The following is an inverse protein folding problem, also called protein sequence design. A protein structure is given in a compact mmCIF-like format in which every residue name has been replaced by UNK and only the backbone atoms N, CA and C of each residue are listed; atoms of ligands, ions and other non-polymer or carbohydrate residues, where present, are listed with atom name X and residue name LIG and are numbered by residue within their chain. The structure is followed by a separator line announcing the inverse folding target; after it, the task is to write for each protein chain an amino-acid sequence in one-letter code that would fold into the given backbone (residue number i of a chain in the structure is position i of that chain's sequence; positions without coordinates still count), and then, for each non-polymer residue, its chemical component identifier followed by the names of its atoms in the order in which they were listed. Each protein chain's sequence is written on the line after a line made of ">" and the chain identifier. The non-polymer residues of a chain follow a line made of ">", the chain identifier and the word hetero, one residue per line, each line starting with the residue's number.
data_IF_479798929398
#
_entry.id   IF_479798929398
#
_cell.length_a   1.000
_cell.length_b   1.000
_cell.length_c   1.000
_cell.angle_alpha   90.00
_cell.angle_beta   90.00
_cell.angle_gamma   90.00
#
_symmetry.space_group_name_H-M   'P 1'
#
loop_
_entity.id
_entity.type
_entity.pdbx_description
1 polymer ?
#
# COMPACT_ATOMS: atom_id res chain seq x y z
N UNK A 1 14.63 -24.86 10.02
CA UNK A 1 12.68 -25.07 9.88
C UNK A 1 12.01 -25.35 8.77
N UNK A 2 11.52 -26.05 8.87
CA UNK A 2 10.62 -26.49 7.17
C UNK A 2 9.12 -25.62 6.91
N UNK A 3 9.47 -25.03 6.19
CA UNK A 3 8.32 -23.69 5.84
C UNK A 3 7.22 -24.12 5.71
N UNK A 4 6.22 -24.82 6.44
CA UNK A 4 4.80 -25.16 6.56
C UNK A 4 3.88 -24.44 5.64
N UNK A 5 4.00 -23.38 5.48
CA UNK A 5 3.65 -22.33 4.98
C UNK A 5 4.26 -22.59 3.08
N UNK A 6 5.45 -22.91 2.50
CA UNK A 6 5.21 -23.60 1.63
C UNK A 6 5.14 -25.02 1.01
N UNK A 7 5.09 -25.55 1.73
CA UNK A 7 4.45 -26.82 1.52
C UNK A 7 2.94 -27.08 1.74
N UNK A 8 2.09 -26.38 1.93
CA UNK A 8 1.04 -26.01 2.43
C UNK A 8 0.65 -25.23 0.84
N UNK A 9 1.34 -24.68 0.51
CA UNK A 9 1.09 -23.64 -1.36
C UNK A 9 1.66 -24.76 -1.86
N UNK A 10 2.53 -25.52 -2.08
CA UNK A 10 2.88 -26.08 -3.14
C UNK A 10 1.29 -27.10 -3.10
N UNK A 11 1.39 -28.25 -2.41
CA UNK A 11 -0.29 -28.92 -2.13
C UNK A 11 -1.03 -28.52 -2.77
N UNK A 12 -1.87 -27.15 -1.74
CA UNK A 12 -2.34 -26.34 -2.64
C UNK A 12 -2.94 -26.00 -4.26
N UNK A 13 -1.97 -26.06 -4.93
CA UNK A 13 -1.16 -25.49 -6.09
C UNK A 13 -1.74 -27.22 -6.93
N UNK A 14 -0.91 -28.40 -6.38
CA UNK A 14 -1.57 -29.45 -7.12
C UNK A 14 -3.14 -29.85 -7.18
N UNK A 15 -3.94 -29.29 -6.18
CA UNK A 15 -5.06 -29.06 -5.74
C UNK A 15 -5.97 -28.61 -7.87
N UNK A 16 -5.30 -27.19 -7.80
CA UNK A 16 -6.08 -26.52 -8.68
C UNK A 16 -5.32 -26.91 -9.83
N UNK A 17 -4.60 -27.92 -10.03
CA UNK A 17 -4.09 -27.97 -11.20
C UNK A 17 -4.67 -28.92 -12.03
N UNK A 18 -5.33 -29.08 -13.30
CA UNK A 18 -5.92 -29.58 -14.03
C UNK A 18 -5.85 -30.93 -14.64
N UNK A 19 -4.37 -31.27 -14.70
CA UNK A 19 -3.70 -32.32 -15.27
C UNK A 19 -3.04 -33.35 -13.74
N UNK A 20 -3.46 -32.52 -13.11
CA UNK A 20 -3.26 -34.13 -11.73
C UNK A 20 -4.66 -34.90 -11.25
N UNK A 21 -3.80 -35.90 -11.05
CA UNK A 21 -4.78 -37.52 -10.77
C UNK A 21 -5.47 -37.17 -9.28
N UNK A 22 -6.87 -36.94 -9.08
CA UNK A 22 -7.60 -37.70 -8.36
C UNK A 22 -6.80 -37.90 -6.89
N UNK A 23 -5.99 -39.28 -7.07
CA UNK A 23 -5.46 -39.68 -6.07
C UNK A 23 -4.05 -38.59 -5.43
N UNK A 24 -4.17 -38.18 -6.72
CA UNK A 24 -2.38 -36.90 -6.13
C UNK A 24 -3.72 -35.84 -5.24
N UNK A 25 -4.52 -35.44 -5.49
CA UNK A 25 -5.15 -34.42 -5.16
C UNK A 25 -5.89 -34.93 -3.38
N UNK A 26 -6.09 -36.18 -3.36
CA UNK A 26 -6.91 -36.61 -1.99
C UNK A 26 -5.67 -36.85 -1.14
N UNK A 27 -3.79 -37.26 -1.60
CA UNK A 27 -2.96 -36.88 -0.65
C UNK A 27 -3.03 -35.64 -0.42
N UNK A 28 -2.40 -34.52 -1.46
CA UNK A 28 -2.59 -33.40 -1.46
C UNK A 28 -3.66 -32.75 -0.06
N UNK A 29 -4.74 -32.81 0.09
CA UNK A 29 -5.57 -32.53 1.10
C UNK A 29 -6.07 -33.13 2.10
N UNK A 30 -5.28 -34.41 2.54
CA UNK A 30 -4.76 -35.04 3.62
C UNK A 30 -3.44 -34.77 4.05
N UNK A 31 -2.67 -34.27 3.23
CA UNK A 31 -1.38 -33.66 4.08
C UNK A 31 -1.89 -31.87 4.25
N UNK A 32 -2.72 -31.35 3.79
CA UNK A 32 -3.35 -29.96 4.02
C UNK A 32 -3.84 -30.40 5.35
N UNK A 33 -4.83 -30.96 5.41
CA UNK A 33 -5.32 -31.21 6.61
C UNK A 33 -4.76 -31.13 7.94
N UNK A 34 -3.83 -32.25 7.81
CA UNK A 34 -3.07 -33.18 9.04
C UNK A 34 -2.12 -31.39 9.05
N UNK A 35 -1.35 -30.84 8.47
CA UNK A 35 -0.05 -29.49 8.81
C UNK A 35 -1.25 -28.93 9.26
N UNK A 36 -2.47 -28.50 8.79
CA UNK A 36 -3.42 -27.02 8.84
C UNK A 36 -4.25 -27.57 10.19
N UNK A 37 -4.38 -28.41 10.32
CA UNK A 37 -5.18 -29.00 11.39
C UNK A 37 -4.62 -28.25 13.08
N UNK A 38 -3.40 -27.56 13.25
CA UNK A 38 -3.02 -27.14 14.52
C UNK A 38 -3.42 -25.97 14.28
N UNK A 39 -4.00 -25.25 13.10
CA UNK A 39 -3.92 -23.14 12.96
C UNK A 39 -5.70 -22.91 12.79
N UNK A 40 -6.73 -23.57 13.37
CA UNK A 40 -8.02 -23.02 13.03
C UNK A 40 -7.95 -21.20 13.09
N UNK A 41 -8.34 -21.04 12.11
CA UNK A 41 -8.57 -19.55 11.64
C UNK A 41 -7.37 -18.76 10.98
N UNK A 42 -6.99 -18.89 9.49
CA UNK A 42 -7.00 -17.70 8.60
C UNK A 42 -6.73 -18.27 7.35
N UNK A 43 -7.08 -17.53 6.53
CA UNK A 43 -6.53 -17.34 5.15
C UNK A 43 -7.41 -17.97 3.80
N UNK A 44 -8.21 -18.87 4.12
CA UNK A 44 -8.71 -19.23 2.26
C UNK A 44 -10.56 -18.71 3.26
N UNK A 45 -10.71 -17.86 2.21
CA UNK A 45 -11.95 -16.81 2.05
C UNK A 45 -11.92 -15.79 3.13
N UNK A 46 -11.12 -14.91 3.03
CA UNK A 46 -11.80 -13.59 3.19
C UNK A 46 -11.77 -13.11 1.89
N UNK A 47 -13.13 -13.16 1.22
CA UNK A 47 -13.53 -11.84 0.10
C UNK A 47 -13.09 -10.61 0.82
N UNK A 48 -12.36 -9.94 -0.02
CA UNK A 48 -11.65 -8.57 0.13
C UNK A 48 -12.13 -7.57 1.10
N UNK A 49 -12.35 -7.76 2.73
CA UNK A 49 -12.39 -6.87 3.49
C UNK A 49 -10.31 -6.46 3.40
N UNK A 50 -10.41 -5.51 2.64
CA UNK A 50 -9.69 -4.33 2.76
C UNK A 50 -9.66 -3.70 4.15
N UNK A 51 -9.35 -4.32 5.56
CA UNK A 51 -8.68 -3.54 6.40
C UNK A 51 -8.67 -1.75 6.06
N UNK A 52 -9.82 -0.93 6.53
CA UNK A 52 -9.82 0.15 5.77
C UNK A 52 -8.73 1.52 6.87
N UNK A 53 -8.29 0.33 8.20
CA UNK A 53 -7.57 1.06 8.89
C UNK A 53 -6.57 1.51 8.71
N UNK A 54 -5.82 1.97 7.01
CA UNK A 54 -4.71 2.99 6.69
C UNK A 54 -5.00 3.18 5.46
N UNK A 55 -5.75 3.71 4.44
CA UNK A 55 -6.44 3.50 3.42
C UNK A 55 -7.04 5.32 3.48
N UNK A 56 -6.11 5.83 3.24
CA UNK A 56 -7.16 7.40 2.63
C UNK A 56 -8.40 7.35 1.67
N UNK A 57 -9.16 7.69 2.42
CA UNK A 57 -10.74 7.64 1.30
C UNK A 57 -10.13 8.35 0.52
N UNK A 58 -9.92 9.40 0.05
CA UNK A 58 -10.25 10.26 -0.65
C UNK A 58 -9.41 9.22 -2.07
N UNK A 59 -7.99 8.11 -1.41
CA UNK A 59 -7.42 7.17 -2.64
C UNK A 59 -8.54 6.18 -3.07
N UNK A 60 -9.14 5.45 -2.11
CA UNK A 60 -10.33 4.64 -2.20
C UNK A 60 -11.71 5.17 -3.15
N UNK A 61 -12.19 6.30 -2.93
CA UNK A 61 -13.12 6.77 -3.77
C UNK A 61 -12.31 7.30 -4.98
N UNK A 62 -11.05 7.69 -5.57
CA UNK A 62 -10.33 8.24 -6.76
C UNK A 62 -10.80 6.45 -7.33
N UNK A 63 -10.11 5.81 -6.93
CA UNK A 63 -9.97 4.13 -7.36
C UNK A 63 -11.50 3.63 -8.14
N UNK A 64 -12.37 3.72 -7.10
CA UNK A 64 -14.03 3.64 -7.19
C UNK A 64 -14.22 4.16 -8.72
N UNK A 65 -14.22 5.45 -8.61
CA UNK A 65 -14.41 6.02 -9.59
C UNK A 65 -13.97 5.76 -10.94
N UNK A 66 -12.90 5.60 -10.82
CA UNK A 66 -11.64 4.99 -11.81
C UNK A 66 -12.71 4.23 -12.75
N UNK A 67 -12.70 3.24 -11.64
CA UNK A 67 -13.65 1.89 -12.12
C UNK A 67 -15.07 1.98 -12.54
N UNK A 68 -15.68 2.99 -12.52
CA UNK A 68 -16.65 3.40 -12.68
C UNK A 68 -16.58 3.72 -14.58
N UNK A 69 -15.76 4.04 -15.03
CA UNK A 69 -15.42 4.46 -16.59
C UNK A 69 -14.56 3.47 -17.09
N UNK A 70 -14.11 2.72 -16.08
CA UNK A 70 -13.90 2.04 -17.22
C UNK A 70 -14.01 0.87 -17.98
N UNK A 71 -14.15 0.51 -19.17
CA UNK A 71 -15.03 -0.20 -20.10
C UNK A 71 -14.71 -2.05 -19.84
N UNK A 72 -13.93 -1.92 -19.27
CA UNK A 72 -13.53 -3.81 -18.47
C UNK A 72 -14.64 -3.87 -17.61
N UNK A 73 -15.11 -2.86 -16.91
CA UNK A 73 -15.90 -3.47 -15.69
C UNK A 73 -17.47 -3.57 -16.24
N UNK A 74 -17.62 -4.90 -15.36
CA UNK A 74 -19.02 -5.39 -15.52
C UNK A 74 -20.18 -4.27 -15.03
N UNK A 75 -21.54 -4.61 -15.73
CA UNK A 75 -22.63 -3.23 -15.01
C UNK A 75 -22.60 -3.92 -13.59
N UNK A 76 -23.06 -4.65 -13.44
CA UNK A 76 -22.66 -5.28 -12.13
C UNK A 76 -22.22 -4.74 -11.20
N UNK A 77 -20.66 -5.06 -11.72
CA UNK A 77 -19.56 -4.83 -10.62
C UNK A 77 -19.39 -3.00 -10.33
N UNK A 78 -20.09 -2.04 -11.76
CA UNK A 78 -20.59 -0.79 -11.50
C UNK A 78 -21.20 -0.31 -10.76
N UNK A 79 -22.16 -1.61 -10.35
CA UNK A 79 -23.66 -0.81 -9.30
C UNK A 79 -23.10 -1.02 -8.29
N UNK A 80 -22.33 -2.21 -7.72
CA UNK A 80 -21.14 -2.22 -6.19
C UNK A 80 -20.51 -1.24 -6.11
N UNK A 81 -19.75 -0.81 -7.20
CA UNK A 81 -18.83 0.14 -6.98
C UNK A 81 -19.15 1.22 -6.70
N UNK A 82 -20.52 1.68 -7.26
CA UNK A 82 -21.31 3.03 -7.10
C UNK A 82 -21.91 3.29 -5.72
N UNK A 83 -22.17 2.06 -5.32
CA UNK A 83 -22.86 1.87 -3.77
C UNK A 83 -21.71 2.36 -2.55
N UNK A 84 -20.39 1.57 -2.73
CA UNK A 84 -19.55 1.26 -2.13
C UNK A 84 -18.95 3.05 -2.04
N UNK A 85 -18.82 3.75 -3.40
CA UNK A 85 -18.48 5.30 -3.68
C UNK A 85 -19.56 6.27 -2.59
N UNK A 86 -20.68 5.99 -2.46
CA UNK A 86 -21.60 6.76 -1.87
C UNK A 86 -21.48 6.02 -0.47
N UNK A 87 -20.91 5.35 -0.07
CA UNK A 87 -21.11 4.96 1.58
C UNK A 87 -19.30 5.68 2.13
N UNK A 88 -18.10 5.64 0.87
CA UNK A 88 -17.07 6.34 0.97
C UNK A 88 -17.37 7.72 1.45
N UNK A 89 -17.73 8.65 0.72
CA UNK A 89 -18.19 9.74 1.15
C UNK A 89 -19.38 10.68 1.62
N UNK A 90 -20.09 9.25 2.43
CA UNK A 90 -20.67 9.84 3.28
C UNK A 90 -20.21 10.25 4.69
N UNK A 91 -20.17 11.61 5.23
CA UNK A 91 -19.46 12.13 6.39
C UNK A 91 -19.85 11.44 7.94
N UNK A 92 -20.57 10.52 7.83
CA UNK A 92 -20.63 9.93 9.09
C UNK A 92 -19.29 9.03 9.65
N UNK A 93 -18.30 9.03 8.71
CA UNK A 93 -16.55 8.03 9.46
C UNK A 93 -15.70 8.83 8.91
N UNK A 94 -16.01 10.25 9.58
CA UNK A 94 -14.94 11.31 10.14
C UNK A 94 -14.71 10.83 11.48
N UNK A 95 -13.82 9.53 11.62
CA UNK A 95 -13.14 9.08 12.53
C UNK A 95 -11.98 10.15 12.48
N UNK A 96 -11.66 10.81 13.70
CA UNK A 96 -10.18 11.66 13.86
C UNK A 96 -9.07 10.20 13.76
N UNK A 97 -8.16 10.10 12.83
CA UNK A 97 -7.10 9.68 13.04
C UNK A 97 -6.01 10.51 13.29
N UNK A 98 -5.51 10.57 14.26
CA UNK A 98 -4.41 11.24 15.24
C UNK A 98 -3.61 10.22 14.49
N UNK A 99 -1.96 10.76 13.90
CA UNK A 99 -0.82 10.43 13.86
C UNK A 99 -0.33 9.12 14.31
N UNK A 100 0.30 8.38 13.32
CA UNK A 100 1.85 8.13 13.70
C UNK A 100 2.35 7.28 12.26
N UNK A 101 3.61 7.62 11.66
CA UNK A 101 4.69 6.38 11.70
C UNK A 101 4.85 5.87 9.78
N UNK A 102 5.37 6.31 8.78
CA UNK A 102 6.46 5.74 7.80
C UNK A 102 7.00 6.95 7.38
N UNK A 103 8.81 6.88 8.46
CA UNK A 103 9.63 6.96 7.48
C UNK A 103 9.76 7.17 6.15
N UNK A 104 10.60 7.60 5.28
CA UNK A 104 10.95 7.89 3.95
C UNK A 104 9.88 8.01 2.98
N UNK A 105 9.55 8.58 2.04
CA UNK A 105 10.12 9.96 0.51
C UNK A 105 9.06 10.41 0.97
N UNK A 106 10.14 11.97 0.49
CA UNK A 106 10.03 13.17 0.29
C UNK A 106 8.84 13.58 -0.86
N UNK A 107 7.86 14.26 -0.13
CA UNK A 107 7.06 15.47 -0.93
C UNK A 107 6.39 16.28 0.33
N UNK A 108 6.45 17.68 0.70
CA UNK A 108 5.84 18.58 1.16
C UNK A 108 4.48 18.87 2.33
N UNK A 109 5.53 18.98 3.30
CA UNK A 109 4.63 19.59 4.28
C UNK A 109 5.12 20.27 5.27
N UNK A 110 4.75 21.52 6.04
CA UNK A 110 4.85 21.85 7.76
C UNK A 110 6.58 22.89 7.46
N UNK A 111 6.56 24.24 7.22
CA UNK A 111 6.72 25.04 8.30
C UNK A 111 6.29 24.48 9.64
N UNK A 112 6.75 24.12 10.70
CA UNK A 112 7.44 25.48 11.79
C UNK A 112 8.40 25.23 12.52
N UNK A 113 9.55 24.10 11.63
CA UNK A 113 10.73 23.83 12.75
C UNK A 113 11.67 23.66 12.27
N UNK A 114 12.76 24.00 11.18
CA UNK A 114 13.24 23.77 10.51
C UNK A 114 14.10 24.30 11.40
N UNK A 115 15.60 23.62 11.84
CA UNK A 115 16.83 23.91 12.63
C UNK A 115 17.76 24.81 11.78
N UNK A 116 17.80 25.72 11.56
CA UNK A 116 18.82 26.91 10.87
C UNK A 116 20.07 26.29 10.60
N UNK A 117 20.63 25.75 10.94
CA UNK A 117 22.04 24.96 10.86
C UNK A 117 21.91 23.58 9.84
N UNK A 118 20.81 22.86 9.54
CA UNK A 118 20.47 22.09 9.48
C UNK A 118 19.72 22.03 7.65
N UNK A 119 19.20 22.98 7.85
CA UNK A 119 18.93 24.06 6.25
C UNK A 119 20.35 24.45 5.65
N UNK A 120 20.95 25.25 6.68
CA UNK A 120 22.22 25.76 6.16
C UNK A 120 23.17 24.69 5.52
N UNK A 121 23.05 24.01 6.41
CA UNK A 121 23.70 22.40 6.06
C UNK A 121 23.60 21.89 4.33
N UNK A 122 22.33 21.77 4.36
CA UNK A 122 21.72 20.81 3.06
C UNK A 122 21.97 22.32 1.90
N UNK A 123 22.21 23.21 2.52
CA UNK A 123 21.97 24.30 0.65
C UNK A 123 23.52 24.18 0.45
N UNK A 124 24.28 24.62 2.00
CA UNK A 124 26.06 24.25 1.42
C UNK A 124 26.58 23.07 0.42
N UNK A 125 25.79 21.93 0.95
CA UNK A 125 26.14 20.55 0.53
C UNK A 125 25.30 20.56 -1.14
N UNK A 126 24.64 21.23 -1.41
CA UNK A 126 23.57 21.44 -2.80
C UNK A 126 24.91 22.04 -3.69
N UNK A 127 25.47 23.14 -3.23
CA UNK A 127 26.34 24.18 -3.47
C UNK A 127 27.64 23.76 -4.45
N UNK A 128 27.76 22.49 -3.65
CA UNK A 128 28.91 21.26 -3.71
C UNK A 128 29.18 20.19 -4.98
N UNK A 129 27.48 20.27 -4.76
CA UNK A 129 26.83 19.09 -5.98
C UNK A 129 27.25 19.60 -7.37
N UNK A 130 28.01 18.99 -7.92
CA UNK A 130 28.27 18.86 -9.25
C UNK A 130 27.13 18.80 -10.76
N UNK A 131 26.32 17.90 -10.03
CA UNK A 131 24.98 17.92 -10.72
C UNK A 131 23.83 18.86 -10.78
N UNK A 132 24.23 20.01 -9.77
CA UNK A 132 23.14 20.88 -9.53
C UNK A 132 23.44 22.60 -10.73
N UNK A 133 22.65 22.97 -11.05
CA UNK A 133 22.49 23.75 -11.93
C UNK A 133 23.69 25.00 -11.51
N UNK A 134 24.18 26.15 -12.11
CA UNK A 134 24.63 27.13 -11.67
C UNK A 134 23.40 28.36 -11.23
N UNK A 135 22.62 28.65 -11.99
CA UNK A 135 21.44 29.17 -11.57
C UNK A 135 20.81 28.76 -10.67
N UNK A 136 20.55 27.56 -10.19
CA UNK A 136 20.04 26.90 -8.85
C UNK A 136 21.37 27.04 -7.81
N UNK A 137 22.53 27.14 -8.04
CA UNK A 137 23.39 27.48 -6.91
C UNK A 137 23.44 28.84 -6.55
N UNK A 138 23.43 29.74 -7.16
CA UNK A 138 22.99 31.21 -7.40
C UNK A 138 22.08 31.78 -5.99
N UNK A 139 20.87 31.09 -5.85
CA UNK A 139 20.03 31.20 -5.19
C UNK A 139 19.96 30.42 -4.01
N UNK A 140 20.31 29.27 -4.06
CA UNK A 140 21.16 28.53 -2.65
C UNK A 140 22.68 29.09 -2.09
N UNK A 141 22.90 29.68 -2.97
CA UNK A 141 23.82 30.80 -1.89
C UNK A 141 23.17 32.15 -0.97
N UNK A 142 22.16 32.54 -1.98
CA UNK A 142 21.72 34.21 -1.55
C UNK A 142 20.73 33.06 -0.45
N UNK A 143 20.14 32.66 -0.05
CA UNK A 143 19.29 31.65 0.55
C UNK A 143 20.35 31.87 1.54
N UNK A 144 21.24 30.75 1.93
CA UNK A 144 22.41 30.51 2.22
C UNK A 144 22.77 31.76 3.33
N UNK A 145 23.00 33.17 2.51
CA UNK A 145 23.87 34.22 3.23
C UNK A 145 22.23 35.06 3.98
N UNK A 146 21.42 34.83 3.48
CA UNK A 146 19.86 35.17 4.25
C UNK A 146 20.34 34.79 5.78
N UNK A 147 20.42 33.40 6.29
CA UNK A 147 20.19 32.41 6.93
C UNK A 147 21.54 32.44 8.05
N UNK A 148 22.59 33.49 7.38
CA UNK A 148 23.40 33.62 8.71
C UNK A 148 24.09 34.52 9.16
#
# INVERSE_FOLDING_TARGET
>A
MSDIGNVIRGHKANLSNPNTSETSKQHSLEVIEKELGTETNSGGASATAHNDDGKDPMRVAAGLKAALHNPNVSDEAKENVSHHLADINSPSHAHATSTSHTDTTSTSHADDGKDPTRVAAGLKAALHNPNVSDDTKEHLQERLDDMN
#
